data_IF_425565342708
#
_entry.id   IF_425565342708
#
_cell.length_a   1.000
_cell.length_b   1.000
_cell.length_c   1.000
_cell.angle_alpha   90.00
_cell.angle_beta   90.00
_cell.angle_gamma   90.00
#
_symmetry.space_group_name_H-M   'P 1'
#
loop_
_entity.id
_entity.type
_entity.pdbx_description
1 polymer ?
#
# COMPACT_ATOMS: atom_id res chain seq x y z
N UNK A 1 28.92 -51.83 -23.47
CA UNK A 1 30.56 -51.59 -22.50
C UNK A 1 31.53 -51.01 -23.56
N UNK A 2 31.36 -49.56 -23.55
CA UNK A 2 32.11 -48.59 -24.63
C UNK A 2 33.68 -48.93 -23.85
N UNK A 3 34.27 -48.93 -24.17
CA UNK A 3 35.73 -49.04 -23.86
C UNK A 3 35.83 -47.33 -23.97
N UNK A 4 35.78 -47.00 -23.18
CA UNK A 4 36.31 -45.29 -22.59
C UNK A 4 37.46 -45.35 -22.58
N UNK A 5 38.13 -44.82 -23.98
CA UNK A 5 39.09 -44.44 -24.27
C UNK A 5 40.23 -43.43 -23.46
N UNK A 6 40.89 -44.36 -22.43
CA UNK A 6 41.83 -43.09 -21.24
C UNK A 6 41.77 -42.03 -21.77
N UNK A 7 41.76 -41.43 -22.65
CA UNK A 7 42.00 -40.18 -23.09
C UNK A 7 40.91 -39.85 -24.01
N UNK A 8 40.47 -38.43 -23.16
CA UNK A 8 39.59 -37.96 -24.94
C UNK A 8 40.38 -36.99 -25.48
N UNK A 9 40.16 -37.00 -26.89
CA UNK A 9 41.02 -35.89 -28.06
C UNK A 9 39.88 -35.37 -29.20
N UNK A 10 38.53 -35.51 -28.38
CA UNK A 10 37.60 -34.58 -29.44
C UNK A 10 37.62 -33.03 -29.22
N UNK A 11 37.82 -32.50 -30.20
CA UNK A 11 37.58 -30.91 -29.82
C UNK A 11 36.66 -30.35 -28.70
N UNK A 12 36.68 -29.32 -28.20
CA UNK A 12 35.98 -28.71 -27.56
C UNK A 12 34.72 -28.28 -27.86
N UNK A 13 34.99 -28.04 -29.19
CA UNK A 13 34.18 -27.27 -30.05
C UNK A 13 33.35 -27.96 -31.27
N UNK A 14 34.07 -28.39 -31.63
CA UNK A 14 33.88 -29.79 -33.07
C UNK A 14 34.09 -31.64 -32.29
N UNK A 15 32.97 -31.43 -31.81
CA UNK A 15 32.79 -32.62 -30.85
C UNK A 15 33.05 -33.98 -31.02
N UNK A 16 32.72 -34.09 -32.45
CA UNK A 16 33.07 -35.06 -33.52
C UNK A 16 34.14 -35.17 -34.41
N UNK A 17 34.88 -33.87 -34.45
CA UNK A 17 36.77 -34.23 -34.65
C UNK A 17 37.47 -34.19 -33.23
N UNK A 18 38.64 -35.15 -33.79
CA UNK A 18 39.64 -35.43 -33.15
C UNK A 18 40.45 -34.03 -33.38
N UNK A 19 41.43 -33.13 -32.41
CA UNK A 19 42.22 -32.49 -32.27
C UNK A 19 43.89 -33.39 -32.66
N UNK A 20 44.33 -32.60 -33.74
CA UNK A 20 45.10 -32.62 -34.69
C UNK A 20 46.43 -31.73 -34.83
N UNK A 21 46.70 -30.96 -34.53
CA UNK A 21 47.41 -30.25 -34.88
C UNK A 21 47.64 -29.17 -33.73
N UNK A 22 48.65 -28.31 -33.76
CA UNK A 22 48.69 -26.73 -32.72
C UNK A 22 48.66 -25.36 -33.44
N UNK A 23 47.91 -24.86 -32.93
CA UNK A 23 47.80 -23.52 -33.80
C UNK A 23 48.88 -22.78 -33.22
N UNK A 24 49.59 -22.38 -34.05
CA UNK A 24 51.17 -21.62 -32.92
C UNK A 24 50.91 -20.14 -33.01
N UNK A 25 50.15 -19.89 -33.97
CA UNK A 25 49.10 -18.20 -33.98
C UNK A 25 48.47 -17.62 -33.03
N UNK A 26 47.64 -19.01 -32.14
CA UNK A 26 46.24 -19.20 -31.27
C UNK A 26 47.41 -19.30 -29.83
N UNK A 27 48.37 -20.55 -29.69
CA UNK A 27 48.81 -21.06 -29.04
C UNK A 27 47.76 -22.21 -27.83
N UNK A 28 46.80 -22.63 -29.88
CA UNK A 28 45.70 -23.84 -29.38
C UNK A 28 45.55 -24.85 -29.76
N UNK A 29 45.08 -26.37 -29.46
CA UNK A 29 44.90 -27.43 -29.90
C UNK A 29 43.55 -27.04 -30.64
N UNK A 30 43.54 -27.59 -32.09
CA UNK A 30 42.97 -27.49 -33.25
C UNK A 30 42.60 -28.84 -33.62
N UNK A 31 41.78 -29.36 -34.11
CA UNK A 31 41.12 -30.26 -34.94
C UNK A 31 40.71 -29.20 -37.02
N UNK A 32 40.35 -30.40 -37.45
CA UNK A 32 40.41 -29.79 -39.14
C UNK A 32 39.54 -28.78 -39.08
N UNK A 33 38.21 -29.62 -38.52
CA UNK A 33 37.48 -28.18 -38.90
C UNK A 33 37.59 -26.75 -37.96
N UNK A 34 38.30 -26.45 -36.99
CA UNK A 34 38.61 -25.42 -36.34
C UNK A 34 39.70 -24.59 -37.32
N UNK A 35 40.79 -25.14 -38.04
CA UNK A 35 41.34 -25.16 -39.08
C UNK A 35 40.96 -24.19 -39.87
N UNK A 36 39.73 -25.03 -40.65
CA UNK A 36 38.74 -24.50 -41.47
C UNK A 36 38.12 -22.90 -41.25
N UNK A 37 37.53 -22.66 -40.00
CA UNK A 37 36.48 -22.28 -39.41
C UNK A 37 37.28 -20.72 -38.76
N UNK A 38 37.52 -20.90 -37.68
CA UNK A 38 38.42 -19.69 -37.06
C UNK A 38 39.74 -19.82 -37.43
N UNK A 39 40.73 -20.37 -37.75
CA UNK A 39 42.21 -20.69 -37.50
C UNK A 39 42.73 -20.56 -38.80
N UNK A 40 42.17 -20.11 -40.29
CA UNK A 40 42.32 -19.74 -41.34
C UNK A 40 43.62 -18.56 -41.15
N UNK A 41 44.74 -19.06 -42.00
CA UNK A 41 45.59 -18.29 -42.41
C UNK A 41 46.77 -18.27 -41.21
N UNK A 42 46.44 -19.18 -40.15
CA UNK A 42 47.02 -19.50 -38.88
C UNK A 42 48.65 -19.91 -39.36
N UNK A 43 49.61 -19.67 -38.38
CA UNK A 43 50.45 -20.89 -38.66
C UNK A 43 49.90 -22.50 -37.61
N UNK A 44 50.93 -23.87 -38.17
CA UNK A 44 50.54 -24.52 -37.60
C UNK A 44 51.61 -25.60 -37.16
N UNK A 45 51.75 -26.27 -36.01
CA UNK A 45 52.69 -26.83 -35.93
C UNK A 45 52.16 -28.35 -34.86
N UNK A 46 52.85 -29.46 -35.26
CA UNK A 46 52.59 -30.97 -34.54
C UNK A 46 52.39 -30.80 -33.36
N UNK A 47 51.21 -31.68 -33.02
CA UNK A 47 51.43 -32.03 -31.64
C UNK A 47 52.72 -32.70 -30.97
N UNK A 48 54.08 -32.40 -30.86
CA UNK A 48 55.13 -32.43 -30.24
C UNK A 48 55.61 -31.54 -28.90
N UNK A 49 56.86 -31.91 -28.34
CA UNK A 49 57.02 -31.39 -27.13
C UNK A 49 57.24 -30.36 -26.49
N UNK A 50 57.77 -29.85 -28.33
CA UNK A 50 58.45 -28.28 -28.23
C UNK A 50 57.29 -27.03 -28.64
N UNK A 51 56.05 -27.58 -29.54
CA UNK A 51 54.90 -27.11 -29.64
C UNK A 51 53.71 -26.86 -28.61
N UNK A 52 53.98 -28.21 -27.78
CA UNK A 52 53.06 -28.30 -26.37
C UNK A 52 53.28 -27.71 -25.33
N UNK A 53 54.61 -27.30 -24.83
CA UNK A 53 54.71 -26.88 -23.71
C UNK A 53 54.35 -25.58 -23.73
N UNK A 54 54.29 -24.72 -24.36
CA UNK A 54 53.66 -23.15 -23.69
C UNK A 54 52.55 -23.45 -23.23
N UNK A 55 51.82 -24.05 -24.10
CA UNK A 55 50.05 -24.22 -23.82
C UNK A 55 49.94 -24.90 -22.40
N UNK A 56 50.84 -25.42 -22.08
CA UNK A 56 50.39 -26.14 -20.85
C UNK A 56 51.24 -26.09 -19.97
N UNK A 57 52.33 -24.83 -19.74
CA UNK A 57 52.88 -24.11 -18.81
C UNK A 57 51.81 -22.69 -18.59
N UNK A 58 51.19 -22.31 -19.10
CA UNK A 58 49.75 -21.34 -19.57
C UNK A 58 48.55 -22.34 -18.72
N UNK A 59 48.25 -23.81 -19.21
CA UNK A 59 47.59 -23.97 -18.68
C UNK A 59 47.53 -24.29 -17.13
N UNK A 60 49.10 -24.89 -16.46
CA UNK A 60 49.34 -25.21 -14.91
C UNK A 60 49.60 -24.31 -14.67
N UNK A 61 50.48 -22.44 -14.48
CA UNK A 61 50.18 -21.65 -13.92
C UNK A 61 49.03 -20.70 -14.67
N UNK A 62 48.34 -20.30 -14.99
CA UNK A 62 47.46 -19.73 -14.69
C UNK A 62 46.02 -20.52 -15.10
N UNK A 63 45.65 -20.88 -15.94
CA UNK A 63 44.30 -21.89 -16.14
C UNK A 63 43.59 -22.59 -15.06
N UNK A 64 44.40 -23.26 -14.01
CA UNK A 64 43.92 -24.23 -13.43
C UNK A 64 43.23 -23.43 -12.11
N UNK A 65 44.35 -22.64 -11.80
CA UNK A 65 44.50 -21.37 -10.51
C UNK A 65 42.65 -20.75 -10.82
N UNK A 66 42.50 -20.18 -12.20
CA UNK A 66 41.49 -19.78 -12.79
C UNK A 66 40.37 -20.55 -12.40
N UNK A 67 40.19 -21.73 -12.62
CA UNK A 67 39.45 -22.53 -12.75
C UNK A 67 38.48 -22.59 -11.30
N UNK A 68 39.23 -23.01 -10.43
CA UNK A 68 38.84 -23.10 -9.00
C UNK A 68 38.78 -21.69 -8.39
N UNK A 69 38.94 -20.38 -8.89
CA UNK A 69 38.36 -19.32 -8.90
C UNK A 69 36.88 -19.22 -9.32
N UNK A 70 36.38 -19.87 -10.41
CA UNK A 70 35.24 -19.49 -11.09
C UNK A 70 34.28 -20.57 -10.72
N UNK A 71 34.61 -21.58 -10.02
CA UNK A 71 34.09 -22.90 -8.84
C UNK A 71 33.57 -21.54 -7.71
N UNK A 72 34.68 -21.07 -7.12
CA UNK A 72 34.09 -20.55 -6.19
C UNK A 72 33.19 -18.51 -6.49
N UNK A 73 33.05 -18.61 -8.00
CA UNK A 73 31.95 -17.33 -8.42
C UNK A 73 30.72 -18.56 -8.27
N UNK A 74 30.83 -19.23 -9.25
CA UNK A 74 29.68 -20.15 -9.13
C UNK A 74 29.13 -19.78 -8.17
N UNK A 75 29.32 -20.82 -6.73
CA UNK A 75 28.92 -20.95 -5.87
C UNK A 75 28.12 -19.87 -5.09
N UNK A 76 29.04 -18.77 -5.40
CA UNK A 76 28.69 -17.42 -4.85
C UNK A 76 27.39 -16.32 -5.41
N UNK A 77 27.37 -16.86 -7.15
CA UNK A 77 25.83 -16.69 -7.97
C UNK A 77 25.17 -17.54 -7.42
N UNK A 78 25.28 -18.61 -7.49
CA UNK A 78 23.81 -19.85 -6.61
C UNK A 78 23.59 -19.62 -5.58
N UNK A 79 24.17 -19.17 -4.80
CA UNK A 79 24.09 -18.36 -3.01
C UNK A 79 23.17 -17.01 -3.52
N UNK A 80 23.22 -15.98 -4.26
CA UNK A 80 22.72 -15.54 -4.69
C UNK A 80 21.43 -15.58 -4.90
N UNK A 81 21.36 -16.48 -5.97
CA UNK A 81 19.96 -17.36 -6.82
C UNK A 81 19.40 -17.71 -5.86
N UNK A 82 19.77 -18.36 -4.94
CA UNK A 82 19.11 -19.07 -3.87
C UNK A 82 18.59 -17.91 -2.85
N UNK A 83 19.11 -16.57 -2.36
CA UNK A 83 19.09 -16.08 -1.85
C UNK A 83 17.35 -15.43 -2.45
N UNK A 84 17.95 -15.01 -3.69
CA UNK A 84 16.59 -13.92 -4.38
C UNK A 84 15.57 -14.95 -5.01
N UNK A 85 15.55 -16.27 -4.55
CA UNK A 85 14.10 -17.27 -5.00
C UNK A 85 13.73 -17.27 -3.22
N UNK A 86 14.68 -17.75 -2.34
CA UNK A 86 13.45 -17.18 -0.88
C UNK A 86 13.20 -16.22 -0.37
N UNK A 87 13.93 -14.96 -0.88
CA UNK A 87 13.22 -13.76 -0.81
C UNK A 87 11.64 -13.61 -1.55
N UNK A 88 11.48 -14.32 -2.90
CA UNK A 88 10.51 -14.48 -3.62
C UNK A 88 9.31 -15.24 -2.53
N UNK A 89 9.63 -16.35 -2.19
CA UNK A 89 8.85 -17.13 -1.66
C UNK A 89 8.43 -17.06 -0.31
N UNK A 90 9.42 -16.25 0.33
CA UNK A 90 8.32 -14.95 1.30
C UNK A 90 7.48 -14.20 1.06
N UNK A 91 7.47 -13.66 0.14
CA UNK A 91 6.84 -12.55 -0.53
C UNK A 91 5.49 -13.16 -0.95
N UNK A 92 5.58 -14.13 -1.54
CA UNK A 92 4.13 -15.40 -2.21
C UNK A 92 3.68 -15.26 -0.98
N UNK A 93 4.54 -16.19 -0.23
CA UNK A 93 3.71 -16.25 1.26
C UNK A 93 3.06 -15.17 2.26
N UNK A 94 3.94 -14.08 2.18
CA UNK A 94 2.84 -12.69 2.87
C UNK A 94 1.71 -12.67 1.74
N UNK A 95 1.81 -12.43 0.54
CA UNK A 95 0.62 -11.63 0.00
C UNK A 95 -0.53 -13.16 -0.10
N UNK A 96 -0.38 -13.78 -0.23
CA UNK A 96 -1.12 -15.11 0.37
C UNK A 96 -1.67 -14.92 1.37
N UNK A 97 -1.13 -14.72 2.20
CA UNK A 97 -1.85 -14.87 3.55
C UNK A 97 -2.95 -12.90 3.76
N UNK A 98 -1.72 -12.25 3.33
CA UNK A 98 -2.58 -10.45 3.18
C UNK A 98 -4.17 -10.89 2.47
N UNK A 99 -3.61 -11.87 1.41
CA UNK A 99 -5.10 -12.01 0.50
C UNK A 99 -6.06 -12.44 1.06
N UNK A 100 -5.70 -13.72 2.05
CA UNK A 100 -6.54 -14.81 3.18
C UNK A 100 -6.93 -14.12 3.83
N UNK A 101 -6.55 -13.55 4.94
CA UNK A 101 -6.95 -12.45 5.88
C UNK A 101 -7.97 -11.25 5.58
N UNK A 102 -8.05 -11.01 4.44
CA UNK A 102 -8.84 -9.59 3.93
C UNK A 102 -10.08 -10.71 3.17
N UNK A 103 -9.99 -11.59 2.57
CA UNK A 103 -11.14 -12.10 2.48
C UNK A 103 -12.12 -13.08 3.05
N UNK A 104 -11.49 -13.00 4.52
CA UNK A 104 -12.21 -13.93 6.03
C UNK A 104 -13.30 -12.78 6.36
N UNK A 105 -12.74 -11.76 6.38
CA UNK A 105 -13.21 -10.84 6.82
C UNK A 105 -14.62 -9.76 6.45
N UNK A 106 -14.35 -10.10 4.96
CA UNK A 106 -15.67 -9.86 4.16
C UNK A 106 -16.93 -10.69 4.30
N UNK A 107 -16.72 -11.97 4.65
CA UNK A 107 -18.25 -12.48 4.97
C UNK A 107 -18.35 -12.23 6.18
N UNK A 108 -17.95 -11.64 7.29
CA UNK A 108 -18.24 -11.68 8.50
C UNK A 108 -19.00 -9.99 8.69
N UNK A 109 -19.41 -9.04 7.27
CA UNK A 109 -19.73 -7.84 7.39
C UNK A 109 -21.15 -8.28 7.23
N UNK A 110 -21.22 -9.02 5.93
CA UNK A 110 -22.55 -9.23 5.19
C UNK A 110 -23.62 -9.62 6.27
N UNK A 111 -23.90 -10.82 7.06
CA UNK A 111 -24.56 -11.08 7.93
C UNK A 111 -25.16 -9.67 9.13
N UNK A 112 -24.29 -8.53 9.57
CA UNK A 112 -24.62 -7.42 10.46
C UNK A 112 -25.27 -6.81 9.16
N UNK A 113 -24.51 -6.36 7.62
CA UNK A 113 -25.46 -5.26 7.26
C UNK A 113 -27.24 -5.63 7.06
N UNK A 114 -27.16 -7.25 6.39
CA UNK A 114 -28.24 -7.84 6.20
C UNK A 114 -29.36 -7.30 7.57
N UNK A 115 -28.54 -7.78 8.12
CA UNK A 115 -30.01 -7.46 9.64
C UNK A 115 -29.94 -6.19 10.07
N UNK A 116 -28.84 -5.21 9.70
CA UNK A 116 -29.25 -3.93 10.23
C UNK A 116 -30.22 -3.78 9.39
N UNK A 117 -30.22 -3.90 7.75
CA UNK A 117 -31.29 -3.33 7.10
C UNK A 117 -32.68 -3.98 7.02
N UNK A 118 -32.87 -5.14 7.31
CA UNK A 118 -34.04 -5.87 7.65
C UNK A 118 -34.55 -4.79 8.86
N UNK A 119 -33.52 -4.51 9.92
CA UNK A 119 -34.48 -4.04 11.09
C UNK A 119 -34.82 -2.40 11.09
N UNK A 120 -33.89 -1.58 10.00
CA UNK A 120 -34.57 -0.81 9.80
C UNK A 120 -36.19 -0.67 9.17
N UNK A 121 -36.06 -1.63 8.13
CA UNK A 121 -37.42 -1.78 7.70
C UNK A 121 -38.38 -2.47 8.49
N UNK A 122 -37.98 -3.05 8.95
CA UNK A 122 -39.31 -3.61 10.46
C UNK A 122 -39.63 -2.23 11.30
N UNK A 123 -38.52 -0.82 12.03
CA UNK A 123 -38.72 -0.21 11.90
C UNK A 123 -39.88 0.55 11.61
N UNK A 124 -39.67 1.35 10.56
CA UNK A 124 -40.38 1.83 9.54
C UNK A 124 -41.68 1.37 9.13
N UNK A 125 -41.56 0.14 9.21
CA UNK A 125 -43.08 -0.85 9.13
C UNK A 125 -43.91 -0.70 10.43
N UNK A 126 -43.36 -1.44 11.12
CA UNK A 126 -44.11 -0.75 13.01
C UNK A 126 -44.81 0.46 13.39
N UNK A 127 -44.18 1.40 12.77
CA UNK A 127 -44.13 2.95 12.92
C UNK A 127 -45.42 3.22 11.89
N UNK A 128 -45.37 2.67 11.36
CA UNK A 128 -46.94 2.64 9.82
C UNK A 128 -47.73 1.77 10.70
N UNK A 129 -47.50 0.92 11.20
CA UNK A 129 -48.27 0.08 11.81
C UNK A 129 -49.58 0.61 13.14
N UNK A 130 -48.71 1.32 14.06
CA UNK A 130 -48.63 2.16 14.60
C UNK A 130 -49.80 3.41 14.23
N UNK A 131 -49.46 4.25 13.29
CA UNK A 131 -49.88 5.03 12.32
C UNK A 131 -51.39 4.69 12.04
N UNK A 132 -51.66 3.35 11.53
CA UNK A 132 -52.73 2.91 10.99
C UNK A 132 -53.80 2.42 12.19
N UNK A 133 -53.02 1.92 13.11
CA UNK A 133 -53.84 1.58 14.55
C UNK A 133 -54.59 2.73 14.94
N UNK A 134 -53.98 3.65 15.15
CA UNK A 134 -54.43 5.16 15.54
C UNK A 134 -55.62 5.97 14.68
N UNK A 135 -55.64 5.64 13.32
CA UNK A 135 -56.28 5.73 12.47
C UNK A 135 -57.58 5.16 12.31
N UNK A 136 -57.50 3.63 13.21
CA UNK A 136 -58.08 2.76 12.78
C UNK A 136 -59.31 3.15 14.12
N UNK A 137 -58.59 3.32 15.35
CA UNK A 137 -59.33 3.39 16.34
C UNK A 137 -60.01 5.14 16.45
N UNK A 138 -59.76 5.88 16.18
CA UNK A 138 -60.17 7.09 15.59
C UNK A 138 -61.80 6.83 14.99
N UNK A 139 -60.91 6.09 13.47
CA UNK A 139 -62.01 5.69 12.66
C UNK A 139 -63.61 4.65 13.62
N UNK A 140 -63.30 4.17 14.08
CA UNK A 140 -63.81 2.85 15.06
C UNK A 140 -64.82 4.41 16.02
N UNK A 141 -64.42 4.70 17.03
CA UNK A 141 -64.98 5.41 18.11
C UNK A 141 -65.68 6.36 17.07
N UNK A 142 -65.42 7.17 15.79
CA UNK A 142 -66.95 7.38 15.40
C UNK A 142 -67.47 7.28 14.51
N UNK A 143 -67.53 6.03 14.17
CA UNK A 143 -68.27 4.77 13.76
C UNK A 143 -69.68 4.57 14.78
N UNK A 144 -68.97 4.26 16.30
CA UNK A 144 -69.05 3.83 16.81
C UNK A 144 -70.11 4.90 17.82
N UNK A 145 -70.03 5.90 18.05
CA UNK A 145 -71.41 7.12 18.30
C UNK A 145 -71.80 7.29 17.61
N UNK A 146 -71.59 7.42 16.00
CA UNK A 146 -72.40 7.60 14.81
C UNK A 146 -73.61 6.76 14.97
N UNK A 147 -73.45 5.40 14.67
CA UNK A 147 -74.58 4.09 14.61
C UNK A 147 -75.30 4.04 16.49
N UNK A 148 -74.75 4.56 17.33
CA UNK A 148 -75.81 4.48 18.64
C UNK A 148 -76.69 5.60 18.59
N UNK A 149 -75.91 6.93 18.40
CA UNK A 149 -76.99 7.81 17.84
C UNK A 149 -78.26 7.70 16.96
N UNK A 150 -77.80 7.31 15.68
CA UNK A 150 -78.63 6.96 14.14
C UNK A 150 -79.63 5.79 14.41
N UNK A 151 -79.26 5.01 15.20
CA UNK A 151 -79.74 3.74 15.78
C UNK A 151 -81.00 4.03 16.51
N UNK A 152 -80.61 4.96 17.51
CA UNK A 152 -81.96 5.25 18.64
C UNK A 152 -82.70 6.30 18.16
N UNK A 153 -82.32 6.93 16.95
CA UNK A 153 -83.33 8.01 16.49
C UNK A 153 -84.15 8.06 14.91
N UNK A 154 -83.16 6.81 14.68
CA UNK A 154 -83.73 7.53 12.83
C UNK A 154 -85.23 6.83 12.66
N UNK A 155 -86.02 6.30 13.46
CA UNK A 155 -87.38 5.89 13.08
C UNK A 155 -87.95 6.61 14.39
N UNK A 156 -87.76 7.13 15.01
CA UNK A 156 -88.52 7.66 16.40
C UNK A 156 -88.40 9.15 16.17
N UNK A 157 -87.36 10.10 16.22
CA UNK A 157 -87.23 11.19 15.97
C UNK A 157 -87.78 12.09 15.47
N UNK A 158 -89.07 12.11 14.42
CA UNK A 158 -90.54 12.46 14.61
C UNK A 158 -91.71 12.22 15.47
N UNK A 159 -91.57 11.40 16.23
CA UNK A 159 -92.47 11.36 17.81
C UNK A 159 -92.05 11.69 18.58
N UNK A 160 -90.54 12.33 18.90
CA UNK A 160 -90.74 12.92 20.12
C UNK A 160 -91.12 14.30 20.21
N UNK A 161 -91.91 14.38 20.78
CA UNK A 161 -92.16 15.73 21.68
C UNK A 161 -91.62 16.06 23.07
N UNK A 162 -90.80 16.84 22.51
CA UNK A 162 -89.67 17.57 24.52
C UNK A 162 -90.56 18.03 25.36
N UNK A 163 -91.34 18.71 25.08
CA UNK A 163 -92.42 19.20 25.59
C UNK A 163 -93.04 17.88 26.61
N UNK A 164 -93.54 17.26 25.97
CA UNK A 164 -94.31 16.25 26.39
C UNK A 164 -93.00 15.15 28.08
N UNK A 165 -92.03 15.09 27.32
CA UNK A 165 -90.46 14.47 28.03
C UNK A 165 -90.55 15.33 29.08
N UNK A 166 -90.17 16.85 29.08
CA UNK A 166 -89.68 17.63 30.28
C UNK A 166 -90.67 17.89 31.17
N UNK A 167 -91.80 17.63 30.67
CA UNK A 167 -93.07 17.47 32.38
C UNK A 167 -93.44 16.12 32.72
N UNK A 168 -92.73 15.08 32.17
CA UNK A 168 -92.81 13.67 32.82
C UNK A 168 -91.92 13.42 33.72
N UNK A 169 -92.13 14.21 35.13
CA UNK A 169 -91.64 14.20 36.47
C UNK A 169 -90.47 12.88 36.35
N UNK A 170 -90.44 11.51 35.87
CA UNK A 170 -89.77 10.67 36.16
C UNK A 170 -89.12 10.20 35.19
N UNK A 171 -88.57 10.98 33.88
CA UNK A 171 -87.04 10.28 33.27
C UNK A 171 -86.28 11.57 33.04
N UNK A 172 -85.51 10.56 32.97
CA UNK A 172 -83.77 11.47 32.66
C UNK A 172 -83.50 11.61 31.07
N UNK A 173 -84.57 11.15 30.54
CA UNK A 173 -84.83 11.09 28.46
C UNK A 173 -84.36 12.47 27.98
N UNK A 174 -84.91 13.73 28.43
CA UNK A 174 -84.70 14.76 27.90
C UNK A 174 -82.94 15.13 28.16
N UNK A 175 -82.08 14.77 29.02
CA UNK A 175 -81.04 14.61 28.91
C UNK A 175 -80.04 14.12 28.24
N UNK A 176 -80.84 12.74 28.51
CA UNK A 176 -79.91 11.97 27.25
C UNK A 176 -80.31 12.60 25.64
N UNK A 177 -81.36 12.93 25.31
CA UNK A 177 -81.94 13.22 24.13
C UNK A 177 -80.97 14.65 23.81
N UNK A 178 -80.63 15.81 24.49
CA UNK A 178 -79.19 16.86 24.91
C UNK A 178 -78.13 16.21 24.57
N UNK A 179 -77.93 15.41 25.70
CA UNK A 179 -76.32 14.94 25.05
C UNK A 179 -75.96 14.26 23.92
N UNK A 180 -76.82 14.10 23.36
CA UNK A 180 -76.88 13.12 21.53
C UNK A 180 -76.93 14.54 21.06
N UNK A 181 -77.67 15.16 20.63
CA UNK A 181 -77.67 17.02 19.83
C UNK A 181 -76.68 17.14 20.33
N UNK A 182 -75.73 17.07 21.43
CA UNK A 182 -74.81 17.84 21.31
C UNK A 182 -73.61 16.98 20.55
N UNK A 183 -73.86 15.71 21.28
CA UNK A 183 -72.28 14.80 20.28
C UNK A 183 -72.83 14.94 18.64
N UNK A 184 -73.99 14.89 18.69
CA UNK A 184 -74.33 14.63 16.87
C UNK A 184 -73.57 16.03 16.31
N UNK A 185 -74.30 17.03 16.76
CA UNK A 185 -73.34 18.41 16.27
C UNK A 185 -71.68 17.99 16.45
N UNK A 186 -71.37 18.03 17.43
CA UNK A 186 -69.84 17.98 17.41
C UNK A 186 -69.37 16.80 16.60
N UNK A 187 -70.04 15.61 15.98
CA UNK A 187 -69.69 14.76 14.93
C UNK A 187 -69.96 15.34 13.67
N UNK A 188 -70.79 16.16 13.78
CA UNK A 188 -71.29 16.61 11.87
C UNK A 188 -70.43 17.98 11.84
N UNK A 189 -70.56 18.83 12.64
CA UNK A 189 -70.21 20.13 12.53
C UNK A 189 -68.39 20.40 12.12
N UNK A 190 -67.29 19.30 12.43
CA UNK A 190 -66.15 19.63 12.26
C UNK A 190 -65.58 19.02 11.49
N UNK A 191 -65.16 19.34 10.55
CA UNK A 191 -63.37 18.59 9.63
C UNK A 191 -62.42 18.50 10.69
N UNK A 192 -62.76 18.59 11.83
CA UNK A 192 -61.87 17.74 12.41
C UNK A 192 -61.28 16.80 12.75
N UNK A 193 -62.14 16.02 12.27
CA UNK A 193 -62.05 14.48 12.44
C UNK A 193 -60.99 14.04 10.88
N UNK A 194 -61.85 14.21 9.91
CA UNK A 194 -61.04 14.19 8.56
C UNK A 194 -60.13 15.13 8.49
N UNK A 195 -59.30 16.65 8.60
CA UNK A 195 -58.09 17.06 9.43
C UNK A 195 -57.23 16.13 9.97
N UNK A 196 -57.84 15.69 11.48
CA UNK A 196 -56.99 14.95 12.25
C UNK A 196 -56.33 13.42 11.30
N UNK A 197 -57.44 12.77 10.70
CA UNK A 197 -57.03 11.46 10.05
C UNK A 197 -56.16 12.03 8.75
N UNK A 198 -56.13 12.79 8.03
CA UNK A 198 -55.23 13.45 6.91
C UNK A 198 -53.90 13.95 7.67
N UNK A 199 -53.83 14.33 8.76
CA UNK A 199 -52.38 15.18 9.22
C UNK A 199 -51.74 13.58 9.39
N UNK A 200 -52.55 12.25 10.27
CA UNK A 200 -51.93 11.16 10.77
C UNK A 200 -51.88 10.31 9.49
N UNK A 201 -52.61 10.65 8.33
CA UNK A 201 -52.02 9.79 6.75
C UNK A 201 -50.58 10.41 5.86
N UNK A 202 -50.50 12.01 6.47
CA UNK A 202 -49.38 12.79 5.59
C UNK A 202 -48.17 12.50 6.72
N UNK A 203 -48.11 11.50 7.88
CA UNK A 203 -47.24 10.77 8.52
C UNK A 203 -46.46 9.12 8.35
N UNK A 204 -47.46 9.02 6.98
CA UNK A 204 -47.04 7.70 6.44
C UNK A 204 -45.40 7.86 5.72
N UNK A 205 -44.64 6.43 6.23
CA UNK A 205 -43.47 6.69 5.83
C UNK A 205 -43.24 5.63 4.50
N UNK A 206 -43.32 6.09 3.29
CA UNK A 206 -43.18 5.68 1.88
C UNK A 206 -41.55 4.71 1.71
N UNK A 207 -41.41 3.90 1.75
CA UNK A 207 -39.90 2.95 1.06
C UNK A 207 -40.22 2.83 -0.04
N UNK A 208 -38.86 3.75 -0.14
CA UNK A 208 -38.10 3.46 -1.75
C UNK A 208 -37.14 2.47 -1.50
N UNK A 209 -36.84 1.10 -1.94
CA UNK A 209 -35.27 0.05 -2.30
C UNK A 209 -34.79 0.11 -3.41
N UNK A 210 -33.41 0.37 -3.29
CA UNK A 210 -32.92 0.81 -4.23
C UNK A 210 -31.44 -0.69 -3.73
N UNK A 211 -31.18 -1.58 -5.18
CA UNK A 211 -30.53 -2.72 -5.09
C UNK A 211 -28.89 -2.47 -5.85
N UNK A 212 -27.82 -2.14 -4.94
CA UNK A 212 -26.60 -1.85 -5.48
C UNK A 212 -26.01 -3.28 -5.65
N UNK A 213 -26.64 -4.35 -5.95
CA UNK A 213 -25.34 -5.78 -5.94
C UNK A 213 -25.00 -5.67 -6.73
N UNK A 214 -25.08 -5.45 -7.73
CA UNK A 214 -24.67 -5.53 -9.32
C UNK A 214 -22.73 -4.96 -9.27
N UNK A 215 -23.03 -3.74 -8.66
CA UNK A 215 -21.66 -2.45 -8.04
C UNK A 215 -20.46 -3.00 -7.13
N UNK A 216 -21.60 -3.39 -6.43
CA UNK A 216 -20.94 -4.12 -4.98
C UNK A 216 -19.81 -5.40 -5.51
N UNK A 217 -20.43 -6.06 -6.35
CA UNK A 217 -19.62 -7.19 -7.22
C UNK A 217 -18.44 -6.65 -7.62
N UNK A 218 -19.00 -5.56 -8.50
CA UNK A 218 -17.53 -5.19 -9.38
C UNK A 218 -16.54 -4.55 -8.57
N UNK A 219 -16.62 -3.81 -7.54
CA UNK A 219 -15.77 -3.55 -6.40
C UNK A 219 -15.29 -4.74 -5.55
N UNK A 220 -15.99 -5.55 -5.70
CA UNK A 220 -15.23 -6.50 -5.40
C UNK A 220 -14.04 -7.36 -5.76
N UNK A 221 -13.94 -7.00 -6.88
CA UNK A 221 -13.45 -7.90 -8.24
C UNK A 221 -11.69 -6.59 -7.80
N UNK A 222 -12.07 -5.66 -7.59
CA UNK A 222 -11.02 -4.75 -7.73
C UNK A 222 -10.19 -4.38 -6.28
N UNK A 223 -10.13 -5.23 -5.22
CA UNK A 223 -9.71 -5.35 -4.17
C UNK A 223 -8.06 -5.63 -3.96
N UNK A 224 -8.11 -6.97 -5.19
CA UNK A 224 -6.43 -6.44 -5.43
C UNK A 224 -6.32 -6.64 -6.76
N UNK A 225 -5.35 -6.13 -7.12
CA UNK A 225 -4.66 -6.10 -8.64
C UNK A 225 -2.89 -6.76 -8.79
N UNK A 226 -3.10 -8.04 -9.31
CA UNK A 226 -1.94 -8.51 -9.64
C UNK A 226 -0.72 -7.91 -10.60
N UNK A 227 0.25 -7.42 -10.25
CA UNK A 227 1.43 -6.75 -11.37
C UNK A 227 2.34 -7.66 -11.30
N UNK A 228 3.33 -8.31 -12.52
CA UNK A 228 4.70 -8.28 -12.15
C UNK A 228 5.50 -7.45 -12.81
N UNK A 229 6.50 -7.36 -11.70
CA UNK A 229 8.04 -6.21 -11.65
C UNK A 229 8.91 -7.06 -12.31
N UNK A 230 9.63 -6.55 -13.29
CA UNK A 230 10.57 -6.75 -14.44
C UNK A 230 12.10 -7.10 -13.08
N UNK A 231 11.87 -6.87 -11.91
CA UNK A 231 12.97 -6.68 -11.23
C UNK A 231 12.98 -7.28 -9.64
N UNK A 232 13.26 -8.36 -9.15
CA UNK A 232 13.63 -8.83 -7.60
C UNK A 232 15.28 -8.28 -7.37
N UNK A 233 14.73 -7.93 -6.07
CA UNK A 233 15.63 -6.96 -4.66
C UNK A 233 15.86 -8.10 -3.76
N UNK A 234 17.34 -8.41 -3.49
CA UNK A 234 17.49 -9.33 -2.01
C UNK A 234 17.71 -7.99 -1.04
N UNK A 235 17.55 -6.88 -0.85
CA UNK A 235 17.31 -5.76 -0.17
C UNK A 235 16.74 -6.06 0.61
N UNK A 236 16.30 -6.23 1.72
CA UNK A 236 15.39 -6.21 2.79
C UNK A 236 14.73 -4.98 3.17
N UNK A 237 13.53 -4.27 2.91
CA UNK A 237 13.29 -3.08 2.81
C UNK A 237 12.94 -3.14 4.97
N UNK A 238 13.48 -1.92 5.34
CA UNK A 238 13.05 -1.86 7.02
C UNK A 238 11.24 -1.98 7.00
N UNK A 239 10.90 -2.26 8.15
CA UNK A 239 9.68 -2.60 8.81
C UNK A 239 9.25 -1.35 9.18
N UNK A 240 10.44 -0.44 10.14
CA UNK A 240 9.74 0.58 10.38
C UNK A 240 11.58 1.86 10.38
N UNK A 241 11.04 3.24 9.79
CA UNK A 241 12.01 4.76 10.24
C UNK A 241 11.31 5.30 10.60
N UNK A 242 11.98 5.88 11.80
CA UNK A 242 12.25 7.35 12.44
C UNK A 242 13.08 8.46 11.79
N UNK A 243 12.44 9.20 11.58
CA UNK A 243 13.53 10.54 11.79
C UNK A 243 12.56 11.63 12.17
N UNK A 244 13.82 12.71 13.00
CA UNK A 244 13.25 13.91 13.41
C UNK A 244 11.78 13.67 14.65
N UNK A 245 12.01 12.17 15.13
CA UNK A 245 11.08 11.86 15.55
C UNK A 245 9.56 11.22 15.79
N UNK A 246 9.52 11.61 14.27
CA UNK A 246 8.15 10.94 14.04
C UNK A 246 8.33 9.75 12.84
N UNK A 247 7.48 8.68 12.60
CA UNK A 247 7.58 7.60 11.42
C UNK A 247 7.42 8.48 10.33
N UNK A 248 8.19 7.24 9.67
CA UNK A 248 8.69 8.03 7.97
C UNK A 248 7.68 6.65 7.47
N UNK A 249 6.82 7.55 6.10
CA UNK A 249 6.24 6.43 5.09
C UNK A 249 7.79 5.96 4.59
N UNK A 250 7.78 4.82 4.22
CA UNK A 250 9.12 3.61 3.03
C UNK A 250 7.87 3.93 2.36
N UNK A 251 9.27 4.33 1.16
CA UNK A 251 8.65 4.33 -0.35
C UNK A 251 9.03 3.39 -1.08
N UNK A 252 8.30 2.57 -1.69
CA UNK A 252 8.95 1.27 -2.25
C UNK A 252 8.43 1.64 -3.87
N UNK A 253 9.13 0.95 -5.13
CA UNK A 253 8.82 1.29 -6.73
C UNK A 253 7.10 1.49 -6.49
N UNK A 254 6.37 0.32 -5.88
CA UNK A 254 4.94 0.03 -6.43
C UNK A 254 3.86 0.97 -5.08
N UNK A 255 4.63 1.45 -4.33
CA UNK A 255 3.94 2.70 -3.13
C UNK A 255 3.35 4.22 -3.75
N UNK A 256 2.07 4.12 -3.06
CA UNK A 256 1.18 5.19 -3.81
C UNK A 256 1.55 5.91 -2.23
N UNK A 257 2.55 7.36 -2.49
CA UNK A 257 2.41 8.02 -1.33
C UNK A 257 1.59 8.58 -0.49
N UNK A 258 0.67 8.86 0.70
CA UNK A 258 -0.11 9.44 0.81
C UNK A 258 -0.22 10.86 1.37
N UNK A 259 -1.68 11.43 0.74
CA UNK A 259 -1.13 12.77 0.41
C UNK A 259 -1.21 13.78 1.87
N UNK A 260 -0.35 14.49 2.23
CA UNK A 260 0.58 15.19 3.40
C UNK A 260 1.52 14.15 4.05
N UNK A 261 1.97 13.52 3.37
CA UNK A 261 3.04 12.79 4.11
C UNK A 261 4.19 13.75 4.14
N UNK A 262 4.86 13.75 5.51
CA UNK A 262 5.83 15.14 5.62
C UNK A 262 7.40 14.06 5.92
N UNK A 263 7.12 12.79 6.48
CA UNK A 263 8.44 12.13 6.34
C UNK A 263 8.11 11.00 5.77
N UNK A 264 9.45 10.95 4.46
CA UNK A 264 9.69 9.70 3.86
C UNK A 264 11.09 8.99 4.11
N UNK A 265 10.96 7.58 4.13
CA UNK A 265 12.62 6.87 3.98
C UNK A 265 12.11 6.07 2.63
N UNK A 266 13.28 6.26 1.28
CA UNK A 266 13.28 5.75 0.32
C UNK A 266 14.28 4.41 0.77
N UNK A 267 13.16 3.54 0.34
CA UNK A 267 13.77 1.68 0.40
C UNK A 267 15.00 1.18 -0.70
N UNK A 268 15.69 0.71 0.35
CA UNK A 268 16.93 -0.03 -0.52
C UNK A 268 16.39 -0.56 -1.79
N UNK A 269 15.19 -1.07 -2.10
CA UNK A 269 14.63 -1.84 -3.12
C UNK A 269 14.17 -1.07 -4.00
N UNK A 270 13.83 0.69 -3.99
CA UNK A 270 13.62 1.27 -4.91
C UNK A 270 14.86 1.75 -6.39
N UNK A 271 14.31 1.33 -7.32
CA UNK A 271 15.27 1.07 -8.35
C UNK A 271 14.93 2.62 -9.56
N UNK A 272 14.24 3.19 -9.16
CA UNK A 272 13.31 4.72 -9.92
C UNK A 272 13.26 5.17 -9.17
N UNK A 273 13.60 6.36 -9.55
CA UNK A 273 12.50 7.94 -8.90
C UNK A 273 12.38 8.60 -9.92
N UNK A 274 10.72 9.01 -10.21
CA UNK A 274 10.88 9.97 -11.31
C UNK A 274 10.83 11.25 -10.98
N UNK A 275 11.09 12.61 -11.73
CA UNK A 275 10.60 13.84 -11.30
C UNK A 275 9.24 14.13 -11.04
N UNK A 276 8.43 14.82 -9.70
CA UNK A 276 7.96 14.96 -9.64
C UNK A 276 6.95 13.62 -8.64
N UNK A 277 7.50 12.50 -8.54
CA UNK A 277 7.55 11.33 -7.64
C UNK A 277 7.22 11.42 -5.89
N UNK A 278 7.96 12.08 -5.28
CA UNK A 278 7.54 12.46 -4.58
C UNK A 278 7.21 13.99 -4.44
N UNK A 279 5.87 13.92 -3.16
CA UNK A 279 5.09 14.92 -2.77
C UNK A 279 6.05 16.47 -2.43
N UNK A 280 5.46 17.32 -2.63
CA UNK A 280 6.14 18.74 -2.17
C UNK A 280 6.07 18.81 -0.90
N UNK A 281 4.72 17.97 0.27
CA UNK A 281 4.48 17.96 1.42
C UNK A 281 5.65 17.43 2.29
N UNK A 282 6.74 16.53 1.66
CA UNK A 282 7.80 16.22 2.01
C UNK A 282 9.00 16.95 3.05
N UNK A 283 9.24 17.18 4.29
CA UNK A 283 10.18 17.73 4.76
C UNK A 283 11.39 16.88 5.69
N UNK A 284 11.03 15.91 5.63
CA UNK A 284 12.20 14.86 6.41
C UNK A 284 12.35 13.88 5.17
N UNK A 285 13.18 13.61 4.43
CA UNK A 285 13.77 12.85 3.46
C UNK A 285 14.63 11.85 3.95
N UNK A 286 14.83 10.29 4.52
CA UNK A 286 15.81 9.08 4.73
C UNK A 286 16.36 8.57 3.08
N UNK A 287 17.38 8.61 3.34
CA UNK A 287 17.90 7.46 2.05
C UNK A 287 18.68 6.47 2.53
N UNK A 288 17.99 5.59 2.41
CA UNK A 288 18.29 3.84 3.58
C UNK A 288 19.42 3.30 3.06
N UNK A 289 20.30 3.21 4.08
CA UNK A 289 21.31 2.35 3.22
C UNK A 289 21.12 0.74 2.20
N UNK A 290 22.41 1.04 1.22
CA UNK A 290 21.92 0.47 -0.19
C UNK A 290 21.14 0.97 -0.87
N UNK A 291 20.32 2.12 -0.92
CA UNK A 291 20.06 2.74 -1.60
C UNK A 291 21.14 3.13 -2.91
N UNK A 292 20.53 2.52 -4.29
CA UNK A 292 21.28 2.55 -5.18
C UNK A 292 20.71 3.01 -6.97
N UNK A 293 19.75 4.42 -6.42
CA UNK A 293 19.30 5.53 -7.83
C UNK A 293 20.49 6.21 -7.89
N UNK A 294 20.63 6.56 -8.85
CA UNK A 294 21.74 8.17 -9.35
C UNK A 294 20.83 8.50 -9.30
N UNK A 295 20.82 9.89 -7.73
CA UNK A 295 20.14 11.25 -7.61
C UNK A 295 20.59 12.20 -8.69
N UNK A 296 19.86 12.89 -9.52
CA UNK A 296 19.78 13.64 -10.19
C UNK A 296 18.86 15.02 -10.07
N UNK A 297 19.14 16.17 -10.33
CA UNK A 297 18.78 17.52 -10.14
C UNK A 297 17.47 17.25 -10.84
N UNK A 298 16.26 17.84 -10.00
CA UNK A 298 15.05 18.16 -9.57
C UNK A 298 14.40 16.43 -9.49
N UNK A 299 15.06 15.52 -9.27
CA UNK A 299 14.35 14.03 -8.72
C UNK A 299 13.61 14.64 -7.26
N UNK A 300 14.31 15.19 -6.24
CA UNK A 300 13.74 15.03 -5.07
C UNK A 300 13.41 16.77 -4.90
N UNK A 301 11.78 17.04 -4.26
CA UNK A 301 11.74 17.93 -4.60
C UNK A 301 11.89 19.19 -3.50
N UNK A 302 12.31 20.64 -3.99
CA UNK A 302 12.50 21.40 -2.89
C UNK A 302 11.45 21.78 -1.54
N UNK A 303 10.96 20.77 -1.41
CA UNK A 303 10.29 21.18 0.08
C UNK A 303 11.17 20.26 1.17
N UNK A 304 11.92 19.58 0.80
CA UNK A 304 12.97 19.00 2.02
C UNK A 304 13.85 20.02 2.29
N UNK A 305 13.92 20.07 3.61
CA UNK A 305 14.25 20.62 5.08
C UNK A 305 15.53 20.06 5.33
N UNK A 306 15.08 18.65 5.78
CA UNK A 306 16.20 17.43 6.62
C UNK A 306 16.68 16.24 5.50
N UNK A 307 17.41 16.53 5.38
CA UNK A 307 18.01 14.81 4.76
C UNK A 307 18.74 14.17 5.31
N UNK A 308 18.32 12.69 5.36
CA UNK A 308 19.39 11.99 6.31
C UNK A 308 20.26 10.85 4.94
N UNK A 309 21.20 10.71 5.16
CA UNK A 309 21.59 10.04 3.87
C UNK A 309 22.37 8.24 4.93
N UNK A 310 22.17 7.19 4.52
CA UNK A 310 22.89 6.10 5.09
C UNK A 310 23.98 5.80 4.13
N UNK A 311 24.54 4.13 4.18
CA UNK A 311 25.38 3.40 3.12
C UNK A 311 25.07 3.58 1.83
N UNK A 312 24.61 4.68 1.07
CA UNK A 312 24.16 4.65 -0.07
C UNK A 312 25.24 3.94 -1.39
N UNK A 313 25.27 3.63 -2.73
CA UNK A 313 25.76 3.14 -3.23
C UNK A 313 26.28 3.64 -4.50
N UNK A 314 25.63 5.20 -4.50
CA UNK A 314 26.17 5.70 -5.88
C UNK A 314 26.55 7.27 -5.25
N UNK A 315 26.96 7.40 -5.94
CA UNK A 315 27.67 9.51 -5.51
C UNK A 315 26.64 10.08 -5.44
N UNK A 316 26.44 11.16 -4.80
CA UNK A 316 25.65 12.70 -4.43
C UNK A 316 26.37 13.86 -5.28
N UNK A 317 25.41 13.38 -6.72
CA UNK A 317 26.16 14.63 -7.67
C UNK A 317 25.78 16.00 -7.51
N UNK A 318 26.46 16.96 -7.95
CA UNK A 318 25.86 18.23 -8.39
C UNK A 318 24.50 18.62 -8.54
N UNK A 319 23.49 19.71 -7.86
CA UNK A 319 22.28 19.57 -7.88
C UNK A 319 21.37 18.38 -7.43
N UNK A 320 21.87 17.27 -7.04
CA UNK A 320 21.54 16.11 -6.60
C UNK A 320 20.55 15.94 -5.14
N UNK A 321 21.11 16.78 -4.36
CA UNK A 321 20.71 17.31 -3.34
C UNK A 321 19.79 18.78 -3.33
N UNK A 322 18.34 18.96 -2.80
CA UNK A 322 17.56 20.11 -3.32
C UNK A 322 18.53 21.45 -2.16
N UNK A 323 17.92 22.69 -2.87
CA UNK A 323 18.03 23.87 -2.09
C UNK A 323 17.33 24.40 -1.09
N UNK A 324 16.43 23.23 -0.65
CA UNK A 324 15.66 23.04 0.72
C UNK A 324 16.26 22.77 1.86
N UNK A 325 17.36 21.88 1.72
CA UNK A 325 18.20 21.59 2.77
C UNK A 325 18.52 22.41 4.02
N UNK A 326 18.19 22.18 4.81
CA UNK A 326 18.79 23.32 6.16
C UNK A 326 19.53 22.03 6.68
N UNK A 327 19.55 21.26 7.03
CA UNK A 327 19.84 20.01 7.63
C UNK A 327 20.45 18.70 7.12
N UNK A 328 21.95 19.00 6.72
CA UNK A 328 22.16 17.74 6.11
C UNK A 328 22.76 16.44 7.19
N UNK A 329 22.28 15.16 7.55
CA UNK A 329 22.98 13.75 8.05
C UNK A 329 23.32 13.19 7.19
N UNK A 330 24.62 13.10 7.16
CA UNK A 330 25.73 11.61 6.76
C UNK A 330 25.60 10.77 7.74
N UNK A 331 24.67 9.88 7.51
CA UNK A 331 24.81 8.36 8.46
C UNK A 331 26.03 7.60 8.93
N UNK A 332 26.06 6.96 9.86
CA UNK A 332 27.05 5.86 9.93
C UNK A 332 27.48 4.89 8.35
N UNK A 333 28.40 4.41 8.07
CA UNK A 333 28.75 3.53 6.46
C UNK A 333 28.79 4.46 5.38
N UNK A 334 28.68 5.58 5.29
CA UNK A 334 28.51 6.85 3.98
C UNK A 334 29.86 6.76 3.61
N UNK A 335 30.10 6.79 2.87
CA UNK A 335 31.34 6.20 2.11
C UNK A 335 31.71 6.94 0.29
N UNK A 336 30.64 7.39 0.12
CA UNK A 336 30.41 8.24 -1.09
C UNK A 336 30.85 9.76 -1.40
N UNK A 337 31.71 9.59 -2.62
CA UNK A 337 32.06 11.12 -3.27
C UNK A 337 30.52 11.95 -2.78
N UNK A 338 30.63 13.27 -2.16
CA UNK A 338 30.19 14.87 -2.72
C UNK A 338 30.58 15.67 -3.19
N UNK A 339 29.96 15.84 -3.93
CA UNK A 339 30.52 17.04 -5.06
C UNK A 339 30.52 18.52 -4.62
N UNK A 340 28.92 18.89 -4.51
CA UNK A 340 28.50 20.12 -3.69
C UNK A 340 27.20 20.07 -2.53
N UNK A 341 27.58 20.80 -1.56
CA UNK A 341 26.80 21.18 -0.62
C UNK A 341 25.84 22.08 -0.86
N UNK A 342 24.18 21.59 -0.31
CA UNK A 342 23.43 23.43 -0.98
C UNK A 342 23.88 24.61 0.01
N UNK A 343 24.21 25.46 -0.65
CA UNK A 343 24.16 26.60 0.20
C UNK A 343 23.23 26.82 1.36
N UNK A 344 21.98 26.69 1.23
CA UNK A 344 20.79 26.37 2.09
C UNK A 344 21.68 25.84 3.71
N UNK A 345 22.15 24.53 3.31
CA UNK A 345 22.80 23.93 4.45
C UNK A 345 23.47 24.39 5.71
N UNK A 346 22.67 24.58 6.81
CA UNK A 346 22.97 25.26 8.27
C UNK A 346 23.82 24.51 8.70
N UNK A 347 23.38 22.99 9.11
CA UNK A 347 24.05 22.09 9.80
C UNK A 347 24.01 20.44 9.33
N UNK A 348 25.67 20.20 9.16
CA UNK A 348 25.86 19.28 8.37
C UNK A 348 26.15 18.38 9.92
N UNK A 349 25.62 17.19 9.75
CA UNK A 349 25.66 15.95 10.87
C UNK A 349 26.92 14.91 10.32
N UNK A 350 27.82 14.45 10.56
CA UNK A 350 28.76 13.73 10.67
C UNK A 350 28.63 12.63 11.84
N UNK A 351 28.58 11.24 11.09
CA UNK A 351 28.08 9.93 11.91
C UNK A 351 30.02 9.63 11.88
N UNK A 352 30.12 8.23 11.82
CA UNK A 352 31.28 7.25 11.39
C UNK A 352 31.58 7.78 9.60
N UNK A 353 31.40 8.59 8.93
CA UNK A 353 31.85 8.73 7.85
C UNK A 353 33.32 9.42 7.78
N UNK A 354 34.31 8.83 7.26
CA UNK A 354 35.66 9.80 6.20
C UNK A 354 34.85 10.66 5.53
N UNK A 355 35.87 11.87 6.08
CA UNK A 355 35.97 12.78 5.44
C UNK A 355 37.23 13.18 4.76
N UNK A 356 37.48 13.14 3.41
CA UNK A 356 38.67 13.77 2.59
C UNK A 356 37.49 14.90 1.62
N UNK A 357 38.73 15.88 1.78
CA UNK A 357 37.92 16.77 0.73
C UNK A 357 36.98 17.07 0.79
N UNK A 358 36.27 17.87 1.93
CA UNK A 358 34.81 18.07 2.12
C UNK A 358 34.40 19.67 2.04
N UNK A 359 34.01 20.10 0.57
CA UNK A 359 33.34 21.39 0.39
C UNK A 359 32.10 21.79 1.07
N UNK A 360 32.73 21.77 2.90
CA UNK A 360 31.52 22.52 3.66
C UNK A 360 32.23 24.03 4.37
N UNK A 361 31.55 25.30 4.09
CA UNK A 361 32.16 26.28 4.79
C UNK A 361 31.89 26.40 6.24
N UNK A 362 30.66 25.74 7.02
CA UNK A 362 30.07 26.17 8.01
C UNK A 362 30.63 25.26 8.86
N UNK A 363 29.92 25.23 10.55
CA UNK A 363 30.10 24.47 11.53
C UNK A 363 29.85 23.06 11.44
N UNK A 364 30.57 21.79 11.51
CA UNK A 364 29.93 20.33 11.29
C UNK A 364 29.81 20.34 12.79
N UNK A 365 28.98 19.20 13.11
CA UNK A 365 27.99 19.01 13.94
C UNK A 365 28.68 17.32 14.30
N UNK A 366 29.28 16.65 15.02
CA UNK A 366 29.76 14.96 15.11
C UNK A 366 28.77 14.99 16.71
N UNK A 367 28.34 13.48 16.72
CA UNK A 367 28.19 12.77 17.59
C UNK A 367 29.64 12.29 18.74
N UNK A 368 29.43 12.06 19.96
CA UNK A 368 30.60 11.92 20.83
C UNK A 368 30.39 10.21 20.70
N UNK A 369 29.11 9.68 20.19
CA UNK A 369 29.08 8.07 19.78
C UNK A 369 29.96 7.03 19.15
N UNK A 370 30.27 8.09 18.24
CA UNK A 370 31.25 7.81 16.81
C UNK A 370 32.40 7.73 17.07
N UNK A 371 33.32 6.65 16.84
CA UNK A 371 34.62 7.17 17.10
C UNK A 371 36.21 7.58 15.99
N UNK A 372 35.42 9.30 15.75
CA UNK A 372 35.74 9.59 14.75
C UNK A 372 37.25 10.59 15.05
N UNK A 373 38.74 10.60 14.63
CA UNK A 373 39.31 11.34 14.45
C UNK A 373 39.28 12.80 13.82
N UNK A 374 38.40 13.31 14.32
CA UNK A 374 38.21 14.70 13.33
C UNK A 374 39.33 15.67 13.94
N UNK A 375 40.36 16.14 13.38
CA UNK A 375 40.88 17.74 14.19
C UNK A 375 40.27 18.57 12.91
N UNK A 376 38.99 19.02 12.90
CA UNK A 376 38.80 20.24 12.35
C UNK A 376 38.35 21.48 12.77
N UNK A 377 38.98 22.20 12.73
CA UNK A 377 38.77 24.11 13.23
C UNK A 377 36.98 23.96 13.64
N UNK A 378 36.67 23.70 12.60
CA UNK A 378 34.67 24.27 12.55
C UNK A 378 34.14 22.60 13.06
N UNK A 379 33.98 21.92 13.45
CA UNK A 379 33.70 20.35 14.42
C UNK A 379 33.49 20.73 15.48
N UNK A 380 32.09 20.72 16.05
CA UNK A 380 31.26 20.91 17.43
C UNK A 380 30.78 19.37 18.17
N UNK A 381 31.02 19.58 19.01
CA UNK A 381 30.47 18.00 19.81
C UNK A 381 28.44 18.58 19.57
N UNK A 382 28.10 17.79 19.54
CA UNK A 382 26.54 17.72 19.46
C UNK A 382 26.24 16.32 20.37
N UNK A 383 25.40 16.45 21.41
CA UNK A 383 25.11 15.95 22.61
C UNK A 383 24.01 15.72 22.65
N UNK A 384 22.74 15.85 21.79
CA UNK A 384 21.38 15.25 21.60
C UNK A 384 21.10 13.47 21.16
N UNK A 385 20.77 12.55 22.23
CA UNK A 385 20.56 11.52 21.91
C UNK A 385 19.76 10.96 20.30
N UNK A 386 18.69 11.98 20.73
CA UNK A 386 17.20 12.03 20.55
C UNK A 386 16.51 12.16 18.81
N UNK A 387 17.37 12.66 18.15
CA UNK A 387 17.34 13.55 16.61
C UNK A 387 17.91 12.15 15.64
N UNK A 388 19.04 11.12 16.04
CA UNK A 388 19.63 9.95 15.39
C UNK A 388 18.19 9.19 14.37
N UNK A 389 18.03 8.84 13.57
CA UNK A 389 17.39 7.96 12.82
C UNK A 389 16.96 6.60 13.17
N UNK A 390 15.93 6.04 13.16
CA UNK A 390 16.04 4.68 13.85
C UNK A 390 15.70 3.84 13.06
N UNK A 391 16.04 2.58 12.07
CA UNK A 391 15.84 1.79 11.72
C UNK A 391 15.26 0.55 12.18
N UNK A 392 14.62 -0.37 11.93
CA UNK A 392 14.13 -1.65 13.08
C UNK A 392 14.13 -2.33 11.15
N UNK A 393 14.67 -3.46 10.83
CA UNK A 393 14.85 -4.41 10.03
C UNK A 393 13.70 -5.30 10.32
#
# INVERSE_FOLDING_TARGET
MDSISKYDNKCAIHKEHKIKMICATCKDVVCNECILLDHNGHKFGRIDVENSKEIFEEFKNNHLQNLDKQIGINNELLNESNNLFKSLEDKHTENVNTITEVFKELPKLLPIIEIDKIKQLVTLYDENKDINTNISTIVHDYSNNINLITNKYKNTINQINIDQIINDNNSYQHIEILKHCCQSRLLIKDNQNENKINELMDQYKNVNFVNNSEQVKESIKEIFEISNSLSITNVKDPKRVIAGGKECFIYKNDSIIPNGTTHLAIAPSVKTIKIGSIPTSVKYLVLLDGFNVQLKEGMLPQSITHLFVGAIKKPLLKGSIPNGVTDLSLLDGFNQKITEIPQSTVHLYLFDTPLTNFPFQNFILRTSKYKQQFAHPKVKDWNLSTWEPKIEL
#
